data_IF_465533786131
#
_entry.id   IF_465533786131
#
_cell.length_a   1.000
_cell.length_b   1.000
_cell.length_c   1.000
_cell.angle_alpha   90.00
_cell.angle_beta   90.00
_cell.angle_gamma   90.00
#
_symmetry.space_group_name_H-M   'P 1'
#
loop_
_entity.id
_entity.type
_entity.pdbx_description
1 polymer ?
#
# COMPACT_ATOMS: atom_id res chain seq x y z
N UNK A 1 8.74 7.53 -1.98
CA UNK A 1 8.74 6.13 -2.16
C UNK A 1 8.27 5.55 -3.54
N UNK A 2 7.83 5.43 -4.68
CA UNK A 2 7.65 5.21 -5.73
C UNK A 2 10.19 4.98 -6.52
N UNK A 3 10.05 6.54 -6.19
CA UNK A 3 11.55 6.57 -7.03
C UNK A 3 12.32 5.86 -5.93
N UNK A 4 12.16 5.83 -4.43
CA UNK A 4 13.30 5.21 -3.75
C UNK A 4 13.23 3.71 -3.83
N UNK A 5 12.11 3.00 -4.62
CA UNK A 5 11.49 1.79 -4.97
C UNK A 5 12.78 1.13 -6.48
N UNK A 6 12.44 2.21 -7.03
CA UNK A 6 12.88 2.35 -8.56
C UNK A 6 14.38 2.21 -8.09
N UNK A 7 14.94 2.94 -7.30
CA UNK A 7 16.73 2.94 -6.85
C UNK A 7 16.95 1.81 -6.15
N UNK A 8 16.34 1.10 -5.41
CA UNK A 8 16.14 -0.73 -5.16
C UNK A 8 15.86 -1.40 -5.92
N UNK A 9 15.56 -1.12 -7.58
CA UNK A 9 15.24 -1.95 -8.23
C UNK A 9 13.87 -2.82 -8.58
N UNK A 10 13.14 -2.12 -7.59
CA UNK A 10 12.09 -2.83 -7.44
C UNK A 10 10.58 -2.42 -7.96
N UNK A 11 9.86 -3.37 -8.55
CA UNK A 11 8.75 -2.97 -8.92
C UNK A 11 7.28 -2.66 -7.86
N UNK A 12 6.62 -1.36 -8.56
CA UNK A 12 5.84 -0.54 -7.58
C UNK A 12 4.27 -0.97 -8.55
N UNK A 13 3.42 -1.42 -7.48
CA UNK A 13 2.12 -2.20 -8.08
C UNK A 13 1.12 -1.25 -7.12
N UNK A 14 0.35 -0.08 -7.86
CA UNK A 14 -0.99 0.75 -7.22
C UNK A 14 -2.11 0.00 -7.60
N UNK A 15 -2.53 -0.14 -6.38
CA UNK A 15 -3.77 -0.48 -6.10
C UNK A 15 -4.82 0.38 -5.28
N UNK A 16 -6.28 0.68 -5.61
CA UNK A 16 -6.87 1.66 -5.96
C UNK A 16 -7.20 2.76 -6.87
N UNK A 17 -8.24 3.05 -7.09
CA UNK A 17 -9.20 3.46 -8.40
C UNK A 17 -8.00 5.07 -8.02
N UNK A 18 -8.59 5.69 -6.71
CA UNK A 18 -8.12 6.91 -6.78
C UNK A 18 -6.33 7.44 -6.97
N UNK A 19 -5.28 6.44 -6.11
CA UNK A 19 -4.18 6.14 -6.16
C UNK A 19 -3.67 6.42 -7.69
N UNK A 20 -3.92 5.29 -8.81
CA UNK A 20 -4.15 5.35 -10.09
C UNK A 20 -4.23 6.40 -10.77
N UNK A 21 -5.04 6.68 -10.43
CA UNK A 21 -5.88 8.25 -11.15
C UNK A 21 -4.80 9.17 -10.69
N UNK A 22 -4.90 9.33 -9.02
CA UNK A 22 -3.82 10.87 -8.81
C UNK A 22 -2.28 10.49 -9.52
N UNK A 23 -1.40 9.57 -9.65
CA UNK A 23 -0.22 9.33 -9.74
C UNK A 23 0.11 9.41 -11.49
N UNK A 24 -1.30 8.87 -12.28
CA UNK A 24 -1.16 9.59 -13.63
C UNK A 24 -1.33 11.43 -13.74
N UNK A 25 -1.99 11.69 -13.36
CA UNK A 25 -2.08 12.91 -13.50
C UNK A 25 -0.69 13.88 -13.22
N UNK A 26 0.09 12.87 -11.65
CA UNK A 26 1.20 13.96 -11.51
C UNK A 26 2.02 13.37 -12.29
N UNK A 27 2.28 12.42 -12.78
CA UNK A 27 3.36 12.07 -13.75
C UNK A 27 2.90 12.86 -15.26
N UNK A 28 1.78 13.38 -15.08
CA UNK A 28 1.40 14.09 -16.76
C UNK A 28 2.34 15.98 -16.40
N UNK A 29 2.10 15.88 -15.37
CA UNK A 29 2.73 17.23 -14.92
C UNK A 29 4.03 17.15 -14.48
N UNK A 30 4.64 16.12 -14.51
CA UNK A 30 6.30 15.91 -14.14
C UNK A 30 6.37 16.07 -12.65
N UNK A 31 5.26 15.92 -11.72
CA UNK A 31 5.85 15.69 -10.35
C UNK A 31 6.53 14.53 -10.23
N UNK A 32 6.10 13.38 -10.77
CA UNK A 32 6.56 11.82 -10.71
C UNK A 32 7.31 11.76 -12.19
N UNK A 33 8.87 11.26 -11.68
CA UNK A 33 9.63 11.08 -12.84
C UNK A 33 10.21 9.37 -12.64
N UNK A 34 9.43 8.62 -12.98
CA UNK A 34 10.18 7.31 -12.78
C UNK A 34 9.94 6.45 -14.06
N UNK A 35 10.42 5.34 -14.50
CA UNK A 35 10.72 4.69 -15.44
C UNK A 35 8.98 3.72 -15.64
N UNK A 36 8.71 3.46 -16.84
CA UNK A 36 7.78 2.82 -16.96
C UNK A 36 8.16 1.40 -16.88
N UNK A 37 8.82 0.81 -16.88
CA UNK A 37 9.14 -0.90 -16.10
C UNK A 37 9.05 -0.47 -14.51
N UNK A 38 8.88 0.35 -13.93
CA UNK A 38 9.10 0.22 -12.64
C UNK A 38 7.56 0.40 -12.16
N UNK A 39 6.46 0.71 -12.81
CA UNK A 39 5.19 0.44 -12.70
C UNK A 39 4.67 -0.47 -13.13
N UNK A 40 4.06 -1.25 -12.02
CA UNK A 40 3.52 -2.68 -12.89
C UNK A 40 2.12 -3.12 -12.44
N UNK A 41 0.97 -3.43 -13.25
CA UNK A 41 0.09 -3.82 -12.80
C UNK A 41 -0.03 -4.68 -11.53
N UNK A 42 -1.47 -4.74 -10.31
CA UNK A 42 -1.71 -5.73 -9.95
C UNK A 42 -1.64 -7.07 -10.44
N UNK A 43 -2.12 -7.51 -11.65
CA UNK A 43 -2.14 -8.42 -12.20
C UNK A 43 -0.52 -9.02 -12.43
N UNK A 44 -0.29 -8.28 -12.36
CA UNK A 44 1.60 -8.66 -12.69
C UNK A 44 2.46 -9.21 -11.73
N UNK A 45 2.15 -8.58 -10.49
CA UNK A 45 2.82 -8.78 -9.19
C UNK A 45 3.57 -10.33 -9.49
N UNK A 46 2.80 -11.66 -9.78
CA UNK A 46 2.85 -13.11 -9.62
C UNK A 46 4.11 -13.14 -10.28
N UNK A 47 4.80 -12.60 -11.32
CA UNK A 47 5.74 -12.38 -12.59
C UNK A 47 7.58 -12.13 -11.08
N UNK A 48 7.17 -11.80 -10.39
CA UNK A 48 8.30 -10.99 -9.68
C UNK A 48 8.66 -12.05 -8.08
N UNK A 49 10.00 -11.72 -7.96
CA UNK A 49 9.93 -12.21 -6.52
C UNK A 49 9.12 -11.50 -5.50
N UNK A 50 8.82 -11.96 -4.03
CA UNK A 50 7.81 -11.12 -2.88
C UNK A 50 8.80 -10.38 -2.71
N UNK A 51 10.45 -10.37 -2.69
CA UNK A 51 11.21 -8.88 -2.20
C UNK A 51 11.67 -8.00 -2.88
N UNK A 52 11.10 -8.15 -4.16
CA UNK A 52 11.00 -7.28 -5.73
C UNK A 52 10.07 -6.73 -5.91
N UNK A 53 8.69 -6.68 -4.96
CA UNK A 53 7.04 -5.90 -5.25
C UNK A 53 7.21 -4.73 -3.72
N UNK A 54 7.09 -3.93 -4.47
CA UNK A 54 5.82 -2.52 -3.51
C UNK A 54 4.17 -2.51 -4.24
N UNK A 55 3.44 -2.81 -3.03
CA UNK A 55 2.10 -2.10 -3.20
C UNK A 55 1.78 -1.26 -2.69
N UNK A 56 1.35 -0.23 -3.66
CA UNK A 56 1.06 1.15 -2.93
C UNK A 56 -0.50 0.96 -2.89
N UNK A 57 -1.30 1.00 -1.42
CA UNK A 57 -2.89 0.91 -1.80
C UNK A 57 -3.53 2.07 -1.12
N UNK A 58 -4.95 2.02 -1.23
CA UNK A 58 -5.64 3.50 -0.45
C UNK A 58 -6.20 1.73 0.24
N UNK A 59 -6.50 2.48 1.85
CA UNK A 59 -7.53 2.03 2.60
C UNK A 59 -7.16 1.76 4.18
N UNK A 60 -6.11 2.92 4.35
CA UNK A 60 -5.16 2.93 5.62
C UNK A 60 -6.25 3.65 6.88
N UNK A 61 -7.71 3.81 6.22
CA UNK A 61 -8.99 4.25 7.34
C UNK A 61 -9.54 2.95 7.90
N UNK A 62 -9.21 1.80 7.09
CA UNK A 62 -10.14 1.08 7.15
C UNK A 62 -11.63 0.77 6.47
N UNK A 63 -11.69 1.99 4.93
CA UNK A 63 -12.37 2.16 4.46
C UNK A 63 -12.78 0.53 3.86
N UNK A 64 -14.32 -0.01 3.83
CA UNK A 64 -14.80 -1.86 3.93
C UNK A 64 -14.10 -2.05 1.97
N UNK A 65 -14.82 -0.96 1.66
CA UNK A 65 -14.45 -1.32 -0.26
C UNK A 65 -13.08 -0.71 -0.58
N UNK A 66 -12.11 -0.17 0.49
CA UNK A 66 -10.59 0.13 -0.26
C UNK A 66 -10.02 -0.98 -0.09
N UNK A 67 -9.00 -1.01 -1.00
CA UNK A 67 -8.15 -1.79 -1.36
C UNK A 67 -7.56 -2.81 0.18
N UNK A 68 -6.64 -1.90 0.96
CA UNK A 68 -6.42 -2.91 1.80
C UNK A 68 -7.02 -3.06 2.62
N UNK A 69 -8.40 -3.19 3.13
CA UNK A 69 -10.03 -3.56 3.76
C UNK A 69 -9.57 -5.39 2.73
N UNK A 70 -10.37 -4.97 1.75
CA UNK A 70 -10.22 -6.56 0.55
C UNK A 70 -9.21 -7.23 0.68
N UNK A 71 -7.51 -7.01 0.82
CA UNK A 71 -6.67 -7.54 0.80
C UNK A 71 -6.59 -8.50 2.52
N UNK A 72 -6.87 -7.58 3.30
CA UNK A 72 -6.94 -8.14 4.75
C UNK A 72 -8.17 -9.08 5.19
N UNK A 73 -8.63 -9.74 4.26
CA UNK A 73 -10.08 -9.99 4.39
C UNK A 73 -9.98 -11.42 3.32
N UNK A 74 -8.91 -11.09 2.32
CA UNK A 74 -8.63 -12.19 1.50
C UNK A 74 -9.74 -12.06 0.19
N UNK A 75 -10.56 -11.24 0.22
CA UNK A 75 -11.18 -10.57 -0.93
C UNK A 75 -10.41 -10.07 -2.31
N UNK A 76 -9.20 -9.95 -2.54
CA UNK A 76 -8.57 -9.05 -3.08
C UNK A 76 -7.90 -10.33 -4.17
N UNK A 77 -8.54 -9.89 -5.56
CA UNK A 77 -8.48 -11.13 -6.24
C UNK A 77 -6.80 -11.54 -6.60
N UNK A 78 -5.96 -10.96 -6.69
CA UNK A 78 -4.84 -10.90 -6.51
C UNK A 78 -3.69 -10.87 -5.53
N UNK A 79 -3.89 -10.59 -4.78
CA UNK A 79 -3.09 -9.94 -3.95
C UNK A 79 -3.44 -10.74 -2.57
N UNK A 80 -2.75 -11.64 -2.04
CA UNK A 80 -3.05 -12.34 -0.58
C UNK A 80 -1.85 -12.20 0.14
N UNK A 81 -1.86 -11.68 1.42
CA UNK A 81 -1.02 -11.22 2.84
C UNK A 81 -0.30 -12.96 2.94
N UNK A 82 1.14 -12.53 2.99
CA UNK A 82 1.82 -13.63 3.53
C UNK A 82 2.22 -13.51 5.24
N UNK A 83 2.26 -14.40 5.98
CA UNK A 83 3.21 -14.01 7.29
C UNK A 83 4.42 -13.31 7.62
N UNK A 84 5.25 -13.26 6.47
CA UNK A 84 6.21 -12.44 6.27
C UNK A 84 6.50 -11.07 5.57
N UNK A 85 5.32 -10.76 5.01
CA UNK A 85 5.00 -9.83 4.56
C UNK A 85 5.21 -8.18 5.08
N UNK A 86 5.35 -6.84 4.84
CA UNK A 86 5.98 -5.93 5.63
C UNK A 86 4.81 -4.91 5.25
N UNK A 87 4.07 -4.62 6.58
CA UNK A 87 2.99 -3.61 6.00
C UNK A 87 3.39 -2.15 6.85
N UNK A 88 3.22 -1.31 6.20
CA UNK A 88 3.12 0.60 6.02
C UNK A 88 2.41 0.97 6.34
N UNK A 89 1.91 1.74 7.18
CA UNK A 89 0.80 3.16 7.70
C UNK A 89 1.60 4.01 7.71
N UNK A 90 1.29 4.87 6.07
CA UNK A 90 1.53 6.21 6.50
C UNK A 90 0.85 7.43 6.51
N UNK A 91 0.01 7.02 7.04
CA UNK A 91 -1.19 7.95 7.51
C UNK A 91 -1.31 8.36 8.81
N UNK A 92 -1.90 9.22 9.39
CA UNK A 92 -2.75 9.59 10.28
C UNK A 92 -3.71 8.94 10.53
N UNK A 93 -4.46 8.77 12.06
CA UNK A 93 -5.63 8.33 12.04
C UNK A 93 -6.77 9.65 12.18
N UNK A 94 -7.43 9.55 11.24
CA UNK A 94 -8.79 10.60 11.23
C UNK A 94 -9.31 10.05 12.49
N UNK A 95 -9.83 11.40 12.80
CA UNK A 95 -11.14 11.06 14.26
C UNK A 95 -12.11 10.92 13.83
N UNK A 96 -12.96 9.86 14.67
CA UNK A 96 -13.71 9.01 14.17
C UNK A 96 -14.12 7.76 13.75
N UNK A 97 -12.59 7.53 12.74
CA UNK A 97 -12.22 6.24 12.20
C UNK A 97 -11.52 5.41 13.26
N UNK A 98 -11.88 5.43 14.58
CA UNK A 98 -10.61 4.58 15.08
C UNK A 98 -11.23 3.19 15.32
N UNK A 99 -12.50 2.82 15.71
CA UNK A 99 -13.05 1.90 15.72
C UNK A 99 -12.61 0.96 14.38
N UNK A 100 -12.34 1.26 13.19
CA UNK A 100 -12.65 0.97 11.75
C UNK A 100 -11.19 0.82 11.58
N UNK A 101 -10.17 1.18 11.94
CA UNK A 101 -8.54 1.40 12.20
C UNK A 101 -8.45 -0.02 13.16
N UNK A 102 -8.96 -0.17 14.46
CA UNK A 102 -8.56 -1.31 14.88
C UNK A 102 -9.11 -2.56 14.18
N UNK A 103 -10.19 -2.39 13.80
CA UNK A 103 -10.85 -3.83 13.26
C UNK A 103 -9.97 -4.26 12.23
N UNK A 104 -9.67 -3.52 11.41
CA UNK A 104 -8.73 -3.67 10.17
C UNK A 104 -6.71 -3.95 10.75
N UNK A 105 -6.24 -3.66 11.82
CA UNK A 105 -4.91 -3.53 12.33
C UNK A 105 -5.20 -5.61 13.05
N UNK A 106 -6.39 -5.39 14.10
CA UNK A 106 -6.44 -6.86 14.30
C UNK A 106 -6.60 -7.79 13.43
N UNK A 107 -7.04 -7.57 12.47
CA UNK A 107 -6.94 -8.63 10.68
C UNK A 107 -5.63 -9.24 10.43
N UNK A 108 -5.21 -7.74 10.60
CA UNK A 108 -3.69 -7.58 10.07
C UNK A 108 -2.88 -8.23 10.64
N UNK A 109 -3.05 -7.94 12.36
CA UNK A 109 -2.15 -8.49 13.38
C UNK A 109 -2.26 -10.33 13.63
N UNK A 110 -3.40 -11.04 12.92
CA UNK A 110 -3.39 -11.92 12.81
C UNK A 110 -2.85 -12.98 11.41
N UNK A 111 -2.45 -12.19 10.46
CA UNK A 111 -2.11 -12.53 9.06
C UNK A 111 -0.69 -12.20 8.57
N UNK A 112 -0.20 -11.25 9.17
CA UNK A 112 1.25 -10.93 9.30
C UNK A 112 2.30 -10.18 10.50
N UNK A 113 3.14 -10.72 10.19
CA UNK A 113 3.85 -10.28 11.95
C UNK A 113 4.50 -9.15 12.13
N UNK A 114 4.98 -8.45 11.11
CA UNK A 114 5.68 -7.14 10.62
C UNK A 114 4.49 -5.93 10.16
N UNK A 115 3.78 -5.40 10.68
CA UNK A 115 3.41 -4.03 10.51
C UNK A 115 4.07 -3.34 11.20
N UNK A 116 4.11 -1.73 10.32
CA UNK A 116 4.91 -0.14 10.71
C UNK A 116 3.78 0.68 11.17
N UNK A 117 3.52 1.00 12.13
CA UNK A 117 2.83 2.26 12.54
C UNK A 117 3.53 3.71 12.65
N UNK A 118 2.76 4.78 12.41
CA UNK A 118 3.17 6.19 12.99
C UNK A 118 3.49 5.84 14.52
N UNK A 119 2.90 5.42 15.03
CA UNK A 119 3.14 5.12 17.12
C UNK A 119 4.81 4.54 16.99
N UNK A 120 5.02 3.91 15.89
CA UNK A 120 6.17 2.85 16.20
C UNK A 120 7.44 3.62 15.46
N UNK A 121 7.50 4.90 14.66
CA UNK A 121 8.08 4.84 13.74
C UNK A 121 8.14 6.20 12.82
N UNK A 122 8.45 7.58 12.90
CA UNK A 122 8.08 9.09 12.73
C UNK A 122 8.51 8.80 11.12
N UNK A 123 6.76 8.31 11.03
CA UNK A 123 7.00 7.84 9.29
C UNK A 123 5.76 8.94 8.63
N UNK A 124 5.03 9.87 9.10
CA UNK A 124 3.84 10.71 9.00
C UNK A 124 4.65 12.32 9.42
N UNK A 125 4.39 13.33 8.33
CA UNK A 125 4.49 15.15 8.75
C UNK A 125 3.04 15.38 8.72
N UNK A 126 2.11 16.06 9.12
CA UNK A 126 1.27 16.94 9.11
C UNK A 126 1.13 17.81 8.02
N UNK A 127 0.24 17.88 6.91
CA UNK A 127 0.34 19.19 6.14
C UNK A 127 -0.80 20.55 6.72
#
# INVERSE_FOLDING_TARGET
>A
LIEYAEQLGKKVALEGYSMKMNIEVAKELGYIKVKKETLITVNDIHKYKDDQVVIICTGAQGELNAALSRIVTDNHRFIKLQKNDTIVFSSSVIPGNERTIQRLKDNLYRKCDNIIHSDIMEIHIGG
#
